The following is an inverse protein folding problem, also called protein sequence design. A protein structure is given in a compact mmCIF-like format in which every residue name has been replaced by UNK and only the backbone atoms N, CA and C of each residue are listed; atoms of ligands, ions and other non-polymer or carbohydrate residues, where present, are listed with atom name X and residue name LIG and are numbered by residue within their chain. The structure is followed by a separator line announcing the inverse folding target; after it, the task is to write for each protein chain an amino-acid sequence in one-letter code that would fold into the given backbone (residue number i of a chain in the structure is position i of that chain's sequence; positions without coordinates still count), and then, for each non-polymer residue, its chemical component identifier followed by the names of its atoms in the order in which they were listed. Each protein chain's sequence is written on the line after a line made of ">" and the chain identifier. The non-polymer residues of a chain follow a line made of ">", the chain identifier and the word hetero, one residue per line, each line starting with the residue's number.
data_IF_007928599886
#
_entry.id   IF_007928599886
#
_cell.length_a   1.000
_cell.length_b   1.000
_cell.length_c   1.000
_cell.angle_alpha   90.00
_cell.angle_beta   90.00
_cell.angle_gamma   90.00
#
_symmetry.space_group_name_H-M   'P 1'
#
loop_
_entity.id
_entity.type
_entity.pdbx_description
1 polymer ?
#
# COMPACT_ATOMS: atom_id res chain seq x y z
N UNK A 1 -41.59 -27.16 -2.81
CA UNK A 1 -40.55 -25.75 -2.81
C UNK A 1 -39.85 -25.12 -2.38
N UNK A 2 -39.84 -25.27 -1.27
CA UNK A 2 -39.20 -24.70 -0.03
C UNK A 2 -37.78 -25.27 0.15
N UNK A 3 -37.67 -27.00 0.10
CA UNK A 3 -36.55 -27.20 0.71
C UNK A 3 -35.04 -27.33 -0.10
N UNK A 4 -35.76 -27.59 -1.59
CA UNK A 4 -34.92 -27.83 -2.94
C UNK A 4 -34.17 -26.30 -3.02
N UNK A 5 -34.70 -25.19 -2.83
CA UNK A 5 -34.08 -23.84 -2.78
C UNK A 5 -32.78 -23.48 -1.40
N UNK A 6 -33.01 -24.59 -0.60
CA UNK A 6 -31.96 -24.32 0.50
C UNK A 6 -30.87 -25.26 0.22
N UNK A 7 -31.14 -26.41 -0.19
CA UNK A 7 -30.29 -27.61 -0.81
C UNK A 7 -29.12 -26.81 -1.45
N UNK A 8 -29.79 -26.17 -2.46
CA UNK A 8 -29.03 -25.18 -3.40
C UNK A 8 -28.11 -24.08 -3.33
N UNK A 9 -28.48 -23.07 -2.05
CA UNK A 9 -28.13 -22.50 -1.80
C UNK A 9 -26.91 -22.77 -0.94
N UNK A 10 -27.02 -24.42 -0.53
CA UNK A 10 -26.14 -24.49 0.63
C UNK A 10 -24.71 -25.34 -0.06
N UNK A 11 -25.01 -25.91 -1.11
CA UNK A 11 -23.99 -26.41 -2.38
C UNK A 11 -23.20 -24.78 -3.11
N UNK A 12 -24.35 -23.51 -3.33
CA UNK A 12 -23.78 -23.09 -3.81
C UNK A 12 -23.00 -21.85 -2.73
N UNK A 13 -22.89 -21.29 -1.53
CA UNK A 13 -22.38 -20.95 -0.54
C UNK A 13 -21.04 -22.08 -0.28
N UNK A 14 -20.74 -23.40 0.07
CA UNK A 14 -20.19 -24.11 0.27
C UNK A 14 -18.94 -24.15 -0.91
N UNK A 15 -19.55 -23.53 -2.03
CA UNK A 15 -18.87 -23.79 -3.24
C UNK A 15 -18.20 -22.39 -3.61
N UNK A 16 -18.86 -21.35 -2.86
CA UNK A 16 -18.32 -19.78 -2.94
C UNK A 16 -17.52 -19.68 -2.12
N UNK A 17 -17.42 -20.09 -0.85
CA UNK A 17 -16.10 -19.87 0.21
C UNK A 17 -15.23 -20.62 0.00
N UNK A 18 -15.31 -21.96 -0.64
CA UNK A 18 -13.98 -22.60 -1.20
C UNK A 18 -13.46 -21.83 -2.59
N UNK A 19 -14.19 -21.60 -3.10
CA UNK A 19 -13.90 -20.50 -4.18
C UNK A 19 -13.08 -19.41 -3.87
N UNK A 20 -13.25 -18.42 -2.63
CA UNK A 20 -12.76 -17.11 -2.66
C UNK A 20 -11.85 -17.43 -1.07
N UNK A 21 -11.42 -18.53 -0.91
CA UNK A 21 -10.50 -19.31 -0.11
C UNK A 21 -9.07 -19.71 -0.99
N UNK A 22 -9.17 -19.93 -2.13
CA UNK A 22 -8.23 -20.51 -2.88
C UNK A 22 -7.88 -19.67 -3.64
N UNK A 23 -8.78 -18.24 -4.06
CA UNK A 23 -8.92 -17.58 -5.22
C UNK A 23 -7.48 -16.63 -5.08
N UNK A 24 -7.30 -15.99 -3.47
CA UNK A 24 -5.71 -15.49 -3.16
C UNK A 24 -4.72 -16.28 -3.21
N UNK A 25 -4.76 -17.18 -2.69
CA UNK A 25 -3.42 -18.82 -2.86
C UNK A 25 -3.32 -18.06 -5.12
N UNK A 26 -4.03 -18.71 -5.60
CA UNK A 26 -3.84 -18.85 -6.71
C UNK A 26 -2.82 -17.18 -7.18
N UNK A 27 -3.80 -16.10 -6.48
CA UNK A 27 -3.02 -14.68 -6.96
C UNK A 27 -1.60 -14.59 -5.89
N UNK A 28 -1.11 -15.06 -4.96
CA UNK A 28 -0.20 -15.47 -3.97
C UNK A 28 1.16 -15.00 -5.42
N UNK A 29 1.41 -15.46 -6.25
CA UNK A 29 2.62 -15.96 -6.96
C UNK A 29 2.31 -14.72 -8.17
N UNK A 30 1.67 -14.09 -8.33
CA UNK A 30 1.70 -12.84 -9.24
C UNK A 30 1.81 -11.12 -8.42
N UNK A 31 1.52 -11.49 -7.12
CA UNK A 31 1.30 -10.46 -6.12
C UNK A 31 2.63 -10.21 -5.15
N UNK A 32 3.66 -11.40 -5.29
CA UNK A 32 4.75 -11.15 -4.76
C UNK A 32 6.11 -10.60 -5.35
N UNK A 33 5.55 -9.88 -6.75
CA UNK A 33 6.68 -9.31 -7.29
C UNK A 33 6.76 -7.72 -6.67
N UNK A 34 5.47 -7.04 -6.09
CA UNK A 34 4.71 -5.59 -6.33
C UNK A 34 3.83 -5.59 -5.01
N UNK A 35 3.71 -6.67 -4.33
CA UNK A 35 2.48 -6.27 -3.13
C UNK A 35 2.64 -5.55 -2.17
N UNK A 36 4.10 -4.63 -1.63
CA UNK A 36 3.66 -3.35 -0.90
C UNK A 36 4.01 -2.09 -1.62
N UNK A 37 3.77 -2.04 -2.64
CA UNK A 37 3.42 -0.68 -3.38
C UNK A 37 2.43 -0.69 -3.86
N UNK A 38 1.36 -1.87 -4.53
CA UNK A 38 -0.03 -1.92 -5.33
C UNK A 38 -1.22 -1.14 -4.18
N UNK A 39 -1.05 -1.36 -2.99
CA UNK A 39 -2.16 -0.84 -2.60
C UNK A 39 -2.13 0.65 -2.00
N UNK A 40 -0.65 1.31 -1.58
CA UNK A 40 -0.94 2.43 -0.92
C UNK A 40 -0.04 3.73 -2.29
N UNK A 41 0.53 3.64 -3.25
CA UNK A 41 0.89 4.03 -4.38
C UNK A 41 -0.15 4.12 -5.64
N UNK A 42 -1.51 2.93 -5.37
CA UNK A 42 -2.42 3.22 -6.40
C UNK A 42 -2.97 4.63 -6.62
N UNK A 43 -3.42 5.35 -5.48
CA UNK A 43 -3.55 7.00 -5.39
C UNK A 43 -3.06 8.12 -6.92
N UNK A 44 -3.71 8.46 -7.23
CA UNK A 44 -3.14 9.05 -8.37
C UNK A 44 -2.22 10.65 -8.11
N UNK A 45 -2.29 10.82 -6.59
CA UNK A 45 -1.33 11.52 -5.94
C UNK A 45 0.21 11.04 -5.51
N UNK A 46 0.15 9.82 -5.59
CA UNK A 46 1.28 8.85 -5.30
C UNK A 46 2.02 8.52 -6.99
N UNK A 47 1.33 8.71 -7.54
CA UNK A 47 1.81 7.95 -9.14
C UNK A 47 3.09 8.12 -9.84
N UNK A 48 3.38 10.16 -9.19
CA UNK A 48 5.24 10.34 -9.46
C UNK A 48 6.37 9.28 -9.21
N UNK A 49 5.68 9.50 -7.06
CA UNK A 49 6.99 8.99 -6.18
C UNK A 49 6.66 7.46 -6.14
N UNK A 50 5.82 7.08 -7.08
CA UNK A 50 5.36 5.95 -6.55
C UNK A 50 6.01 4.73 -8.33
N UNK A 51 6.30 5.59 -9.52
CA UNK A 51 7.42 4.79 -10.58
C UNK A 51 8.47 5.59 -10.40
N UNK A 52 8.75 6.41 -9.42
CA UNK A 52 10.15 6.47 -9.15
C UNK A 52 10.74 5.68 -8.32
N UNK A 53 9.85 4.89 -7.33
CA UNK A 53 10.17 4.11 -5.93
C UNK A 53 10.02 2.60 -6.59
N UNK A 54 8.96 2.43 -7.43
CA UNK A 54 9.02 0.94 -8.81
C UNK A 54 10.49 1.08 -9.02
N UNK A 55 10.77 2.20 -9.88
CA UNK A 55 11.36 1.99 -10.77
C UNK A 55 13.23 1.75 -10.03
N UNK A 56 13.04 2.08 -8.60
CA UNK A 56 14.35 1.95 -8.14
C UNK A 56 14.49 0.24 -7.40
N UNK A 57 13.48 -0.12 -6.84
CA UNK A 57 12.73 -1.43 -6.33
C UNK A 57 12.95 -2.60 -7.53
N UNK A 58 13.20 -2.22 -8.56
CA UNK A 58 13.57 -3.50 -9.59
C UNK A 58 15.19 -3.42 -9.43
N UNK A 59 15.99 -2.74 -8.97
CA UNK A 59 17.15 -2.74 -8.71
C UNK A 59 17.54 -3.65 -8.06
N UNK A 60 16.67 -4.00 -6.24
CA UNK A 60 16.50 -5.04 -5.23
C UNK A 60 16.04 -4.40 -4.73
N UNK A 61 15.73 -5.31 -3.71
CA UNK A 61 15.34 -5.27 -2.10
C UNK A 61 15.93 -3.70 -1.15
N UNK A 62 16.82 -3.83 -1.65
CA UNK A 62 17.75 -3.16 -0.56
C UNK A 62 17.78 -1.76 -0.99
N UNK A 63 17.54 -1.38 -2.32
CA UNK A 63 17.64 0.13 -2.55
C UNK A 63 16.49 0.31 -2.13
N UNK A 64 15.50 -0.53 -2.67
CA UNK A 64 13.89 0.00 -2.25
C UNK A 64 13.53 0.35 -0.13
N UNK A 65 14.03 -0.71 0.01
CA UNK A 65 14.20 -0.25 1.37
C UNK A 65 15.19 1.30 2.01
N UNK A 66 16.34 0.98 1.71
CA UNK A 66 16.86 2.36 1.35
C UNK A 66 16.39 3.82 0.83
N UNK A 67 15.62 3.34 0.15
CA UNK A 67 15.06 4.80 -0.69
C UNK A 67 13.62 5.02 0.08
N UNK A 68 13.15 4.40 0.53
CA UNK A 68 11.86 4.32 1.57
C UNK A 68 12.35 5.23 3.22
N UNK A 69 13.83 4.63 3.61
CA UNK A 69 14.08 5.13 4.95
C UNK A 69 14.48 6.81 4.77
N UNK A 70 15.40 7.01 3.69
CA UNK A 70 15.71 8.07 3.33
C UNK A 70 14.95 9.23 2.53
N UNK A 71 13.61 8.67 2.25
CA UNK A 71 12.43 9.69 1.68
C UNK A 71 12.01 10.08 3.45
N UNK A 72 11.64 9.19 4.63
CA UNK A 72 10.98 9.22 5.47
C UNK A 72 11.95 10.15 6.58
N UNK A 73 13.30 10.01 6.31
CA UNK A 73 14.86 10.89 6.80
C UNK A 73 14.25 12.34 6.49
N UNK A 74 14.12 12.61 5.02
CA UNK A 74 14.04 13.98 4.52
C UNK A 74 13.05 14.70 4.80
N UNK A 75 11.73 14.22 4.55
CA UNK A 75 10.04 14.69 5.32
C UNK A 75 10.10 14.94 6.96
N UNK A 76 11.14 14.37 7.85
CA UNK A 76 11.69 14.39 9.24
C UNK A 76 12.19 15.83 9.01
N UNK A 77 13.56 15.67 8.21
CA UNK A 77 14.42 17.39 8.71
C UNK A 77 13.41 18.29 8.09
N UNK A 78 12.76 18.41 7.08
CA UNK A 78 12.10 19.45 6.43
C UNK A 78 11.13 19.61 7.55
N UNK A 79 10.43 18.80 7.93
CA UNK A 79 9.20 19.48 9.10
C UNK A 79 10.22 20.04 10.35
N UNK A 80 10.92 19.49 10.53
CA UNK A 80 12.01 19.95 11.90
C UNK A 80 12.69 21.33 11.26
N UNK A 81 12.95 21.57 10.22
CA UNK A 81 13.29 23.07 9.93
C UNK A 81 11.93 24.24 9.54
N UNK A 82 10.92 23.44 9.21
CA UNK A 82 9.58 24.37 8.89
C UNK A 82 9.38 24.52 10.42
N UNK A 83 8.63 23.61 11.16
CA UNK A 83 8.47 23.73 12.60
C UNK A 83 9.77 24.96 13.19
N UNK A 84 10.69 25.14 13.22
CA UNK A 84 11.65 25.47 13.95
C UNK A 84 11.57 27.66 12.79
N UNK A 85 11.14 27.59 11.61
CA UNK A 85 10.69 28.58 11.40
C UNK A 85 9.28 29.17 11.54
N UNK A 86 8.83 28.10 11.88
CA UNK A 86 6.82 28.54 12.30
C UNK A 86 7.59 29.69 13.80
N UNK A 87 8.21 28.56 14.60
CA UNK A 87 8.31 29.19 15.94
C UNK A 87 9.21 30.49 15.83
N UNK A 88 9.73 30.71 15.05
CA UNK A 88 10.79 32.09 15.00
C UNK A 88 9.69 33.38 14.19
N UNK A 89 8.71 33.15 13.48
CA UNK A 89 7.58 34.20 13.17
C UNK A 89 7.15 34.45 14.34
N UNK A 90 6.53 33.78 14.99
CA UNK A 90 6.10 33.72 16.74
C UNK A 90 6.30 34.72 16.85
N UNK A 91 7.67 34.56 17.72
CA UNK A 91 8.12 35.38 18.78
C UNK A 91 8.81 36.79 18.10
N UNK A 92 8.30 37.03 16.85
CA UNK A 92 8.73 38.41 16.47
C UNK A 92 7.31 39.28 16.24
N UNK A 93 6.04 38.62 16.90
CA UNK A 93 4.60 39.00 16.64
C UNK A 93 4.74 39.71 18.24
N UNK A 94 5.58 39.10 19.27
CA UNK A 94 5.36 40.08 20.60
C UNK A 94 5.79 41.19 20.56
#
# INVERSE_FOLDING_TARGET
>A
MLPVVVEVQSLGATVNSLIISWLPLFILPVLGGLKLAASTFADTDYLIPGILLGNLGGFGKIALIVGILGFLACVLILSAILTQRAKSTKANQD
#
